data_IF_000986843575
#
_entry.id   IF_000986843575
#
_cell.length_a   1.000
_cell.length_b   1.000
_cell.length_c   1.000
_cell.angle_alpha   90.00
_cell.angle_beta   90.00
_cell.angle_gamma   90.00
#
_symmetry.space_group_name_H-M   'P 1'
#
loop_
_entity.id
_entity.type
_entity.pdbx_description
1 polymer ?
#
# COMPACT_ATOMS: atom_id res chain seq x y z
N UNK A 1 30.78 8.10 12.49
CA UNK A 1 30.97 8.36 10.88
C UNK A 1 29.22 7.73 11.01
N UNK A 2 28.41 8.47 11.41
CA UNK A 2 26.97 8.37 10.62
C UNK A 2 26.39 8.14 9.42
N UNK A 3 26.22 6.67 8.48
CA UNK A 3 26.73 6.46 7.26
C UNK A 3 24.73 7.42 6.97
N UNK A 4 24.98 8.36 5.93
CA UNK A 4 23.62 9.25 5.46
C UNK A 4 22.69 7.63 4.61
N UNK A 5 22.53 6.90 5.04
CA UNK A 5 21.45 5.76 4.73
C UNK A 5 20.70 5.75 4.65
N UNK A 6 20.19 6.40 6.53
CA UNK A 6 18.92 6.25 6.76
C UNK A 6 17.77 7.18 6.73
N UNK A 7 17.49 6.95 5.40
CA UNK A 7 16.16 8.09 4.68
C UNK A 7 14.88 7.12 5.39
N UNK A 8 15.11 6.01 6.10
CA UNK A 8 13.93 5.18 6.93
C UNK A 8 13.42 6.43 7.76
N UNK A 9 11.73 7.02 7.83
CA UNK A 9 10.52 7.11 8.65
C UNK A 9 10.69 6.60 9.97
N UNK A 10 10.85 6.79 11.03
CA UNK A 10 10.76 6.03 12.72
C UNK A 10 9.51 6.11 12.83
N UNK A 11 8.16 6.26 12.08
CA UNK A 11 7.08 6.22 12.34
C UNK A 11 6.51 4.54 12.75
N UNK A 12 5.53 4.55 13.44
CA UNK A 12 5.19 3.49 14.11
C UNK A 12 3.73 2.93 13.06
N UNK A 13 3.54 2.16 13.26
CA UNK A 13 1.91 1.48 12.38
C UNK A 13 0.94 2.22 12.64
N UNK A 14 1.10 2.75 14.08
CA UNK A 14 -0.21 3.29 14.74
C UNK A 14 0.21 4.78 14.44
N UNK A 15 1.08 5.67 14.02
CA UNK A 15 1.35 6.90 13.66
C UNK A 15 1.21 6.72 12.12
N UNK A 16 1.51 5.74 11.40
CA UNK A 16 1.02 6.23 9.91
C UNK A 16 -0.54 5.62 9.69
N UNK A 17 -1.33 4.56 10.75
CA UNK A 17 -2.26 4.42 10.36
C UNK A 17 -3.16 6.13 10.23
N UNK A 18 -3.18 7.11 11.82
CA UNK A 18 -3.52 8.28 12.01
C UNK A 18 -3.21 9.04 11.13
N UNK A 19 -1.85 9.00 10.43
CA UNK A 19 -1.15 10.00 9.33
C UNK A 19 -2.19 9.79 8.26
N UNK A 20 -2.37 8.56 7.56
CA UNK A 20 -3.53 8.14 6.69
C UNK A 20 -4.64 8.20 6.76
N UNK A 21 -5.62 8.73 7.23
CA UNK A 21 -6.93 8.33 7.97
C UNK A 21 -7.44 9.87 8.52
N UNK A 22 -6.45 10.62 9.02
CA UNK A 22 -6.72 11.89 9.84
C UNK A 22 -5.99 13.15 9.34
N UNK A 23 -4.72 12.65 8.40
CA UNK A 23 -4.15 13.91 8.02
C UNK A 23 -3.65 13.87 6.57
N UNK A 24 -4.73 12.95 6.02
CA UNK A 24 -4.92 12.68 4.78
C UNK A 24 -3.65 12.59 3.95
N UNK A 25 -2.75 11.78 4.66
CA UNK A 25 -1.26 11.51 4.08
C UNK A 25 0.16 12.12 4.46
N UNK A 26 -0.47 13.66 4.78
CA UNK A 26 0.58 14.20 5.36
C UNK A 26 1.65 15.09 4.28
N UNK A 27 0.08 15.92 3.45
CA UNK A 27 0.45 16.68 2.04
C UNK A 27 0.79 18.27 2.26
N UNK A 28 1.45 18.06 3.99
CA UNK A 28 2.03 19.80 4.36
C UNK A 28 3.25 19.90 3.60
N UNK A 29 3.39 21.33 2.78
CA UNK A 29 4.72 21.62 2.36
C UNK A 29 5.69 22.75 3.02
N UNK A 30 5.21 22.73 4.21
CA UNK A 30 6.25 23.83 5.56
C UNK A 30 6.59 22.92 6.06
N UNK A 31 8.34 23.06 6.61
CA UNK A 31 8.65 22.50 7.93
C UNK A 31 7.79 22.55 9.06
N UNK A 32 7.55 23.80 9.57
CA UNK A 32 6.86 23.58 10.91
C UNK A 32 4.98 22.65 10.69
N UNK A 33 4.28 22.90 9.82
CA UNK A 33 3.05 22.16 9.48
C UNK A 33 3.55 20.64 9.75
N UNK A 34 4.90 20.53 9.00
CA UNK A 34 5.17 18.85 9.41
C UNK A 34 5.85 18.27 10.60
N UNK A 35 6.11 19.39 11.64
CA UNK A 35 6.99 18.85 12.99
C UNK A 35 5.09 19.13 13.46
N UNK A 36 4.71 20.37 13.36
CA UNK A 36 2.83 20.27 14.15
C UNK A 36 2.41 18.68 14.39
N UNK A 37 2.20 18.06 13.02
CA UNK A 37 0.93 17.30 12.42
C UNK A 37 2.41 16.08 13.25
N UNK A 38 3.55 15.70 13.08
CA UNK A 38 4.32 14.87 13.51
C UNK A 38 3.96 15.13 15.25
N UNK A 39 3.85 15.72 16.33
CA UNK A 39 3.56 15.76 17.73
C UNK A 39 1.63 15.27 17.55
N UNK A 40 0.98 16.07 16.64
CA UNK A 40 -0.26 15.79 16.78
C UNK A 40 -0.27 13.74 16.53
N UNK A 41 0.18 13.18 15.68
CA UNK A 41 0.58 12.51 15.20
C UNK A 41 0.68 11.43 16.51
N UNK A 42 2.18 11.80 16.93
CA UNK A 42 2.25 10.71 18.30
C UNK A 42 1.52 10.88 19.41
N UNK A 43 0.70 12.01 19.86
CA UNK A 43 -0.13 12.36 20.70
C UNK A 43 -1.32 11.33 20.89
N UNK A 44 -1.62 10.78 19.33
CA UNK A 44 -2.81 10.96 18.93
C UNK A 44 -2.87 9.25 19.47
N UNK A 45 -1.61 8.56 18.84
CA UNK A 45 -1.19 7.03 18.59
C UNK A 45 -1.42 7.10 20.40
N UNK A 46 -0.75 8.10 21.47
CA UNK A 46 -0.49 7.48 22.66
C UNK A 46 -2.07 7.21 23.05
N UNK A 47 -3.15 7.85 22.68
CA UNK A 47 -4.27 8.16 22.93
C UNK A 47 -5.08 7.29 22.30
N UNK A 48 -4.93 6.66 21.41
CA UNK A 48 -5.57 5.49 20.55
C UNK A 48 -5.26 4.14 20.96
N UNK A 49 -3.93 3.91 21.78
CA UNK A 49 -3.87 2.29 22.51
C UNK A 49 -4.06 2.81 23.88
N UNK A 50 -4.13 3.66 24.25
CA UNK A 50 -4.11 3.85 25.86
C UNK A 50 -5.97 3.98 26.28
N UNK A 51 -7.13 4.59 25.41
CA UNK A 51 -8.20 4.88 25.25
C UNK A 51 -9.00 4.05 24.47
N UNK A 52 -8.83 3.36 24.14
CA UNK A 52 -9.27 2.26 22.96
C UNK A 52 -10.42 1.54 23.68
N UNK A 53 -10.35 1.38 25.00
CA UNK A 53 -11.28 0.55 25.77
C UNK A 53 -11.65 -0.71 25.64
N UNK A 54 -10.28 -1.47 25.13
CA UNK A 54 -10.03 -2.94 24.77
C UNK A 54 -8.86 -3.01 25.63
N UNK A 55 -8.60 -4.31 25.57
CA UNK A 55 -7.38 -5.11 26.10
C UNK A 55 -6.08 -4.55 25.49
N UNK A 56 -4.78 -4.64 25.53
CA UNK A 56 -3.76 -4.49 24.74
C UNK A 56 -3.74 -5.46 23.88
N UNK A 57 -4.10 -6.66 23.50
CA UNK A 57 -4.01 -7.45 22.28
C UNK A 57 -4.89 -7.16 21.31
N UNK A 58 -6.07 -7.04 21.75
CA UNK A 58 -6.92 -6.47 21.20
C UNK A 58 -6.86 -5.53 20.26
N UNK A 59 -6.88 -4.09 20.85
CA UNK A 59 -6.01 -2.87 20.23
C UNK A 59 -4.90 -2.92 19.43
N UNK A 60 -3.88 -3.75 20.01
CA UNK A 60 -3.30 -4.10 18.44
C UNK A 60 -3.45 -4.74 17.36
N UNK A 61 -4.61 -5.74 17.52
CA UNK A 61 -5.18 -6.53 16.27
C UNK A 61 -6.18 -5.57 16.11
N UNK A 62 -6.77 -4.48 16.69
CA UNK A 62 -7.88 -3.42 15.84
C UNK A 62 -6.47 -2.20 14.94
N UNK A 63 -5.49 -1.98 15.64
CA UNK A 63 -4.32 -0.80 15.02
C UNK A 63 -4.24 -1.79 13.20
N UNK A 64 -3.94 -2.95 13.20
CA UNK A 64 -3.24 -3.76 12.23
C UNK A 64 -4.41 -3.73 11.43
N UNK A 65 -5.42 -4.08 11.85
CA UNK A 65 -6.35 -4.80 11.08
C UNK A 65 -7.10 -3.45 9.90
N UNK A 66 -7.01 -2.55 10.67
CA UNK A 66 -7.31 -1.16 10.56
C UNK A 66 -6.15 -0.27 9.95
N UNK A 67 -4.93 -0.63 10.16
CA UNK A 67 -3.81 -0.46 8.87
C UNK A 67 -3.58 -1.07 7.80
N UNK A 68 -3.83 -2.26 7.61
CA UNK A 68 -3.91 -3.32 6.50
C UNK A 68 -4.86 -2.97 5.36
N UNK A 69 -6.22 -2.84 5.84
CA UNK A 69 -7.22 -2.23 5.20
C UNK A 69 -7.34 -0.69 4.70
N UNK A 70 -6.34 0.24 4.90
CA UNK A 70 -6.26 1.70 4.67
C UNK A 70 -4.95 1.75 3.97
N UNK A 71 -3.87 0.99 4.00
CA UNK A 71 -2.67 1.24 4.34
C UNK A 71 -2.55 1.37 1.99
N UNK A 72 -2.02 2.44 1.41
CA UNK A 72 -1.96 2.43 -0.07
C UNK A 72 -0.77 1.75 -0.50
N UNK A 73 -1.35 0.91 -1.11
CA UNK A 73 -0.50 -0.84 -2.24
C UNK A 73 -0.20 -0.09 -3.31
N UNK A 74 -0.24 1.25 -3.73
CA UNK A 74 0.07 1.57 -5.26
C UNK A 74 -0.96 0.96 -6.49
N UNK A 75 -0.95 1.70 -7.44
CA UNK A 75 -1.91 1.32 -9.06
C UNK A 75 -3.14 1.71 -7.76
N UNK A 76 -3.51 2.55 -7.23
CA UNK A 76 -5.19 3.17 -6.46
C UNK A 76 -5.49 2.26 -5.92
N UNK A 77 -4.80 1.26 -5.36
CA UNK A 77 -5.15 0.50 -4.35
C UNK A 77 -5.18 0.88 -2.98
N UNK A 78 -6.37 0.57 -1.90
CA UNK A 78 -6.31 1.05 -0.74
C UNK A 78 -6.67 -0.32 -0.38
N UNK A 79 -5.77 -0.81 1.12
CA UNK A 79 -5.84 -1.61 1.49
C UNK A 79 -5.73 -3.24 1.15
N UNK A 80 -5.25 -4.08 2.00
CA UNK A 80 -4.78 -5.71 1.17
C UNK A 80 -5.54 -6.36 0.40
N UNK A 81 -7.07 -5.81 0.84
CA UNK A 81 -8.13 -6.98 0.35
C UNK A 81 -8.34 -6.83 -1.41
N UNK A 82 -8.05 -5.00 -1.38
CA UNK A 82 -8.28 -4.23 -2.81
C UNK A 82 -6.88 -5.23 -3.80
N UNK A 83 -5.80 -4.70 -3.02
CA UNK A 83 -4.40 -5.01 -4.01
C UNK A 83 -4.56 -6.63 -4.04
N UNK A 84 -4.67 -7.44 -3.24
CA UNK A 84 -4.85 -8.87 -3.77
C UNK A 84 -5.74 -8.90 -4.92
N UNK A 85 -6.70 -8.67 -4.82
CA UNK A 85 -7.64 -8.78 -5.69
C UNK A 85 -7.22 -7.95 -6.86
N UNK A 86 -6.62 -7.11 -7.12
CA UNK A 86 -5.97 -6.52 -7.80
C UNK A 86 -4.58 -6.41 -8.72
N UNK A 87 -3.84 -7.22 -7.85
CA UNK A 87 -2.50 -7.30 -8.14
C UNK A 87 -2.23 -9.59 -8.31
N UNK A 88 -3.49 -10.21 -7.86
CA UNK A 88 -3.79 -11.44 -7.74
C UNK A 88 -4.53 -12.02 -8.31
N UNK A 89 -6.20 -11.07 -8.41
CA UNK A 89 -7.62 -11.64 -9.07
C UNK A 89 -7.66 -12.59 -7.64
N UNK A 90 -7.04 -13.14 -6.47
CA UNK A 90 -7.62 -13.36 -5.02
C UNK A 90 -7.98 -12.75 -3.97
N UNK A 91 -8.66 -13.58 -3.24
CA UNK A 91 -9.18 -12.88 -1.73
C UNK A 91 -7.82 -13.32 -0.89
N UNK A 92 -8.12 -12.14 0.23
CA UNK A 92 -6.48 -12.17 1.51
C UNK A 92 -6.13 -13.58 1.61
N UNK A 93 -7.67 -14.27 2.12
CA UNK A 93 -7.11 -15.95 2.81
C UNK A 93 -6.34 -17.15 1.83
N UNK A 94 -6.51 -16.51 0.09
CA UNK A 94 -5.64 -17.57 -0.56
C UNK A 94 -4.59 -16.99 -1.32
N UNK A 95 -4.18 -15.88 -0.53
CA UNK A 95 -2.42 -15.25 -0.85
C UNK A 95 -1.59 -16.43 -0.27
N UNK A 96 -0.23 -16.75 -1.20
CA UNK A 96 0.53 -17.33 -0.62
C UNK A 96 1.49 -16.98 -0.52
N UNK A 97 2.31 -17.19 0.29
CA UNK A 97 3.50 -16.37 1.45
C UNK A 97 4.77 -15.49 0.08
N UNK A 98 4.85 -16.01 -1.20
CA UNK A 98 5.07 -15.26 -2.19
C UNK A 98 4.90 -13.86 -2.01
N UNK A 99 3.30 -14.03 -2.52
CA UNK A 99 2.48 -13.41 -2.94
C UNK A 99 2.12 -11.99 -1.54
N UNK A 100 2.18 -12.84 -0.54
CA UNK A 100 1.87 -11.46 0.99
C UNK A 100 3.06 -10.79 1.39
N UNK A 101 4.21 -11.41 0.19
CA UNK A 101 5.78 -10.49 0.64
C UNK A 101 5.67 -9.34 -0.53
N UNK A 102 5.17 -9.77 -1.72
CA UNK A 102 5.21 -8.69 -2.75
C UNK A 102 4.62 -7.38 -1.84
N UNK A 103 3.51 -7.98 -1.65
CA UNK A 103 2.16 -6.57 -1.18
C UNK A 103 3.15 -6.13 0.31
N UNK A 104 3.59 -6.84 1.34
CA UNK A 104 4.16 -6.20 2.03
C UNK A 104 5.54 -5.26 1.67
N UNK A 105 6.09 -5.53 0.52
CA UNK A 105 7.38 -4.67 0.08
C UNK A 105 6.37 -3.53 -0.52
N UNK A 106 5.61 -3.45 -0.84
CA UNK A 106 5.06 -2.15 -1.55
C UNK A 106 5.00 -1.10 -0.24
N UNK A 107 4.84 -1.37 0.80
CA UNK A 107 4.19 -0.39 1.93
C UNK A 107 5.19 0.70 2.02
N UNK A 108 6.60 0.63 2.22
CA UNK A 108 7.64 1.56 2.31
C UNK A 108 7.82 2.61 1.25
N UNK A 109 7.55 2.30 -0.11
CA UNK A 109 7.36 3.40 -1.24
C UNK A 109 6.48 2.78 -2.02
N UNK A 110 4.92 3.13 -2.60
CA UNK A 110 4.29 2.70 -3.55
C UNK A 110 4.65 2.82 -4.81
N UNK A 111 5.10 3.50 -5.17
CA UNK A 111 5.63 4.06 -6.36
C UNK A 111 6.72 3.27 -6.73
N UNK A 112 7.90 3.34 -5.75
CA UNK A 112 8.98 2.99 -6.46
C UNK A 112 9.27 1.19 -6.59
N UNK A 113 8.39 0.74 -5.43
CA UNK A 113 8.58 -0.84 -4.97
C UNK A 113 6.84 -1.34 -5.80
N UNK A 114 5.78 -0.92 -6.76
CA UNK A 114 5.05 -1.05 -7.59
C UNK A 114 5.31 -2.42 -8.31
N UNK A 115 4.57 -3.67 -8.52
CA UNK A 115 4.72 -4.90 -8.69
C UNK A 115 4.74 -4.71 -10.43
N UNK A 116 4.01 -4.28 -10.46
CA UNK A 116 3.40 -4.15 -12.05
C UNK A 116 4.16 -3.37 -12.61
N UNK A 117 4.96 -1.84 -12.85
CA UNK A 117 5.57 -1.10 -13.30
C UNK A 117 7.35 -1.38 -13.00
N UNK A 118 7.66 -1.99 -11.60
CA UNK A 118 9.00 -1.85 -11.29
C UNK A 118 8.94 -3.38 -10.44
N UNK A 119 9.12 -4.17 -11.03
CA UNK A 119 8.80 -5.93 -10.65
C UNK A 119 10.33 -6.49 -9.59
N UNK A 120 11.16 -5.84 -10.41
CA UNK A 120 12.91 -5.80 -9.46
C UNK A 120 12.85 -5.11 -8.61
N UNK A 121 12.59 -4.19 -8.62
CA UNK A 121 12.44 -3.00 -7.29
C UNK A 121 12.00 -4.03 -5.94
N UNK A 122 10.43 -4.10 -6.44
CA UNK A 122 9.54 -4.86 -5.53
C UNK A 122 10.43 -6.39 -5.00
N UNK A 123 11.23 -7.35 -5.96
CA UNK A 123 11.46 -8.09 -5.46
C UNK A 123 12.89 -8.31 -5.26
N UNK A 124 13.68 -7.05 -5.38
CA UNK A 124 14.38 -7.19 -4.52
C UNK A 124 14.03 -6.54 -2.81
N UNK A 125 13.05 -5.87 -3.05
CA UNK A 125 12.59 -5.79 -1.47
C UNK A 125 12.05 -6.74 -1.18
N UNK A 126 11.38 -7.88 -1.94
CA UNK A 126 10.69 -8.69 -0.81
C UNK A 126 11.51 -9.65 -0.09
N UNK A 127 13.17 -9.84 -1.18
CA UNK A 127 13.90 -10.71 -0.67
C UNK A 127 14.48 -10.15 0.66
N UNK A 128 14.68 -8.39 1.24
CA UNK A 128 14.65 -8.76 2.43
C UNK A 128 13.89 -8.86 3.42
N UNK A 129 12.37 -8.82 2.84
CA UNK A 129 10.78 -8.93 3.73
C UNK A 129 11.49 -10.27 4.03
N UNK A 130 11.59 -11.36 2.97
CA UNK A 130 11.89 -12.58 3.82
C UNK A 130 13.02 -13.35 4.55
N UNK A 131 13.95 -12.69 4.38
CA UNK A 131 15.38 -12.68 5.10
C UNK A 131 14.85 -12.71 6.63
N UNK A 132 14.52 -11.23 6.43
CA UNK A 132 14.23 -10.78 7.86
C UNK A 132 13.11 -11.46 8.71
N UNK A 133 12.03 -12.39 7.88
CA UNK A 133 10.87 -13.10 8.37
C UNK A 133 12.17 -14.26 8.72
N UNK A 134 12.98 -14.86 7.68
CA UNK A 134 14.21 -16.26 8.89
C UNK A 134 14.50 -15.54 10.15
N UNK A 135 15.25 -14.57 9.92
CA UNK A 135 16.45 -14.39 10.95
C UNK A 135 15.28 -13.93 12.45
N UNK A 136 14.11 -13.37 12.23
CA UNK A 136 13.12 -13.28 13.35
C UNK A 136 12.48 -14.78 13.76
N UNK A 137 12.28 -15.88 13.04
CA UNK A 137 12.04 -17.10 12.76
C UNK A 137 10.53 -17.19 12.74
N UNK A 138 9.83 -16.53 11.80
CA UNK A 138 9.11 -16.50 11.41
C UNK A 138 8.28 -17.55 10.40
N UNK A 139 9.55 -17.53 9.32
CA UNK A 139 9.29 -18.81 8.40
C UNK A 139 11.02 -20.02 8.00
N UNK A 140 10.95 -20.87 8.08
CA UNK A 140 11.95 -21.71 7.48
C UNK A 140 12.83 -21.04 6.61
N UNK A 141 14.13 -21.47 6.11
CA UNK A 141 14.87 -21.31 4.80
C UNK A 141 14.10 -21.73 4.11
N UNK A 142 13.32 -22.66 4.18
CA UNK A 142 12.98 -23.82 3.05
C UNK A 142 11.70 -23.10 2.70
N UNK A 143 11.16 -22.53 3.31
CA UNK A 143 9.82 -21.78 2.86
C UNK A 143 10.35 -20.43 2.47
N UNK A 144 11.64 -19.92 2.60
CA UNK A 144 12.17 -18.44 1.94
C UNK A 144 12.73 -18.99 0.41
N UNK A 145 12.85 -19.84 0.24
CA UNK A 145 13.43 -20.37 -0.83
C UNK A 145 12.48 -20.92 -2.07
N UNK A 146 11.23 -21.24 -1.23
CA UNK A 146 10.38 -21.81 -1.92
C UNK A 146 9.62 -20.65 -2.64
N UNK A 147 9.36 -19.98 -1.72
CA UNK A 147 8.84 -18.38 -1.89
C UNK A 147 9.24 -17.48 -3.41
N UNK A 148 10.81 -17.48 -3.17
CA UNK A 148 12.00 -16.96 -4.05
C UNK A 148 11.89 -17.53 -5.41
N UNK A 149 11.29 -18.61 -5.71
CA UNK A 149 11.62 -19.74 -6.49
C UNK A 149 9.85 -19.50 -7.36
N UNK A 150 9.03 -18.99 -6.76
CA UNK A 150 7.66 -18.66 -7.13
C UNK A 150 7.60 -17.64 -8.27
N UNK A 151 6.65 -17.71 -9.51
CA UNK A 151 6.66 -16.89 -10.31
C UNK A 151 5.58 -16.10 -10.38
N UNK A 152 5.89 -15.58 -9.28
CA UNK A 152 4.53 -14.61 -8.74
C UNK A 152 4.27 -13.04 -9.73
N UNK A 153 5.78 -12.70 -10.19
CA UNK A 153 5.57 -11.79 -11.49
C UNK A 153 4.89 -12.07 -12.71
N UNK A 154 5.23 -13.14 -13.16
CA UNK A 154 4.68 -13.56 -13.91
C UNK A 154 2.84 -13.47 -14.31
N UNK A 155 2.75 -13.70 -13.12
CA UNK A 155 1.25 -14.21 -12.67
C UNK A 155 0.77 -12.58 -12.35
N UNK A 156 1.23 -11.92 -11.92
CA UNK A 156 0.77 -10.46 -11.98
C UNK A 156 0.60 -10.22 -13.14
N UNK A 157 1.67 -9.95 -13.98
CA UNK A 157 1.53 -9.82 -15.54
C UNK A 157 0.66 -10.36 -16.08
N UNK A 158 0.03 -12.06 -16.23
CA UNK A 158 -1.14 -12.11 -16.63
C UNK A 158 -2.16 -11.74 -16.10
N UNK A 159 -2.46 -11.56 -14.97
CA UNK A 159 -3.55 -10.68 -14.41
C UNK A 159 -4.11 -9.15 -14.88
N UNK A 160 -2.86 -8.64 -14.90
CA UNK A 160 -2.79 -7.05 -15.48
C UNK A 160 -3.31 -7.11 -17.30
N UNK A 161 -2.55 -7.79 -17.61
CA UNK A 161 -2.59 -8.24 -19.20
C UNK A 161 -4.28 -8.43 -19.88
N UNK A 162 -4.22 -9.66 -18.88
CA UNK A 162 -6.22 -9.74 -18.98
C UNK A 162 -7.23 -8.55 -18.78
N UNK A 163 -7.08 -7.80 -17.78
CA UNK A 163 -7.68 -6.75 -17.36
C UNK A 163 -7.71 -5.61 -18.26
N UNK A 164 -6.90 -5.51 -18.61
CA UNK A 164 -6.65 -4.08 -19.99
C UNK A 164 -7.25 -4.87 -20.90
N UNK A 165 -7.11 -5.90 -21.48
CA UNK A 165 -7.97 -6.53 -22.80
C UNK A 165 -9.49 -6.65 -22.21
N UNK A 166 -10.04 -6.61 -21.06
CA UNK A 166 -11.04 -6.13 -20.87
C UNK A 166 -11.85 -4.78 -20.65
N UNK A 167 -11.33 -4.39 -19.99
CA UNK A 167 -11.22 -2.70 -19.98
C UNK A 167 -10.75 -2.28 -21.68
N UNK A 168 -10.35 -2.78 -22.25
CA UNK A 168 -10.96 -2.08 -23.84
C UNK A 168 -12.15 -1.91 -24.43
N UNK A 169 -12.58 -3.00 -23.57
CA UNK A 169 -14.31 -2.94 -23.98
C UNK A 169 -15.21 -2.02 -22.55
N UNK A 170 -14.84 -0.39 -22.67
CA UNK A 170 -15.40 0.25 -22.31
C UNK A 170 -16.37 0.16 -23.27
N UNK A 171 -17.24 0.25 -23.08
CA UNK A 171 -18.42 0.50 -24.26
C UNK A 171 -18.38 1.75 -25.05
N UNK A 172 -19.05 2.50 -26.09
CA UNK A 172 -18.72 3.56 -26.45
C UNK A 172 -19.52 4.49 -26.03
N UNK A 173 -20.70 3.53 -25.40
CA UNK A 173 -21.35 4.65 -24.46
C UNK A 173 -20.79 5.19 -23.42
N UNK A 174 -19.59 4.81 -22.41
CA UNK A 174 -18.84 4.70 -21.33
C UNK A 174 -17.77 6.10 -21.60
N UNK A 175 -17.33 5.72 -22.54
CA UNK A 175 -15.92 6.53 -23.77
C UNK A 175 -17.43 8.17 -23.92
N UNK A 176 -18.12 8.22 -24.21
CA UNK A 176 -19.15 9.05 -24.39
C UNK A 176 -19.67 9.81 -22.99
N UNK A 177 -19.85 9.56 -22.18
CA UNK A 177 -20.59 9.33 -21.02
C UNK A 177 -18.78 10.14 -20.30
N UNK A 178 -18.04 9.73 -20.03
CA UNK A 178 -16.52 9.86 -19.37
C UNK A 178 -16.55 11.60 -19.88
N UNK A 179 -16.57 12.03 -21.08
CA UNK A 179 -16.19 12.97 -22.23
C UNK A 179 -17.39 13.74 -21.55
N UNK A 180 -18.89 13.54 -21.91
CA UNK A 180 -19.80 14.38 -21.94
C UNK A 180 -19.48 15.00 -20.47
N UNK A 181 -19.19 14.10 -19.35
CA UNK A 181 -19.33 14.85 -17.63
C UNK A 181 -18.19 15.34 -17.57
N UNK A 182 -16.94 15.46 -18.64
CA UNK A 182 -15.67 15.80 -18.04
C UNK A 182 -16.25 17.49 -19.03
N UNK A 183 -16.37 17.42 -19.74
CA UNK A 183 -16.67 18.81 -20.53
C UNK A 183 -17.50 19.17 -19.60
N UNK A 184 -19.27 18.87 -18.82
CA UNK A 184 -19.70 19.46 -18.04
C UNK A 184 -19.20 19.81 -17.19
N UNK A 185 -18.62 19.28 -16.54
CA UNK A 185 -17.74 19.71 -15.21
C UNK A 185 -16.77 21.17 -15.57
N UNK A 186 -15.96 20.58 -16.61
CA UNK A 186 -14.84 21.96 -16.97
C UNK A 186 -15.67 23.24 -17.34
N UNK A 187 -16.91 23.06 -18.16
CA UNK A 187 -17.82 24.37 -18.45
C UNK A 187 -18.44 24.92 -16.97
N UNK A 188 -18.50 24.12 -16.15
CA UNK A 188 -18.94 24.56 -14.52
C UNK A 188 -18.56 25.28 -13.53
N UNK A 189 -16.91 24.52 -13.84
CA UNK A 189 -15.84 24.78 -12.26
C UNK A 189 -15.23 25.86 -13.24
N UNK A 190 -15.13 26.25 -14.32
CA UNK A 190 -14.37 26.99 -15.10
C UNK A 190 -12.66 26.48 -15.60
N UNK A 191 -13.11 25.50 -15.94
CA UNK A 191 -11.27 24.42 -16.29
C UNK A 191 -11.54 24.70 -17.54
N UNK A 192 -9.99 25.08 -18.28
CA UNK A 192 -9.77 25.09 -19.36
C UNK A 192 -8.74 23.64 -19.82
N UNK A 193 -8.79 23.30 -20.75
CA UNK A 193 -7.46 22.19 -21.68
C UNK A 193 -6.57 22.72 -21.18
N UNK A 194 -5.64 22.33 -20.61
CA UNK A 194 -3.73 23.02 -20.80
C UNK A 194 -3.28 22.12 -21.69
#
# INVERSE_FOLDING_TARGET
VVSDDYSGGGSTITQQLIKNNIFSGGMETSWGARIERKLQEQYLAVQLEKNSGLNKEETKKTIITNYLNTINLGSNTLGVKVAARRYFNKEVSDLTLAECTVLASITSNPSRYNPITNPENNNTRRQIVLQNMVDQNYISKQDMENALSDDVYDRIQNVNTATKETNSHYSYFTDELIEQVTEALMKKLGYTES
#
